data_IF_703011928277
#
_entry.id   IF_703011928277
#
_cell.length_a   1.000
_cell.length_b   1.000
_cell.length_c   1.000
_cell.angle_alpha   90.00
_cell.angle_beta   90.00
_cell.angle_gamma   90.00
#
_symmetry.space_group_name_H-M   'P 1'
#
loop_
_entity.id
_entity.type
_entity.pdbx_description
1 polymer ?
#
# COMPACT_ATOMS: atom_id res chain seq x y z
N UNK A 1 19.22 1.60 -15.24
CA UNK A 1 19.58 2.78 -14.25
C UNK A 1 19.15 4.14 -14.80
N UNK A 2 18.37 5.06 -13.94
CA UNK A 2 17.96 6.20 -14.46
C UNK A 2 18.58 7.64 -14.24
N UNK A 3 19.21 8.46 -14.73
CA UNK A 3 19.77 9.43 -13.81
C UNK A 3 18.77 10.96 -13.61
N UNK A 4 18.32 10.88 -12.43
CA UNK A 4 17.08 11.57 -11.91
C UNK A 4 17.17 12.91 -12.61
N UNK A 5 16.17 13.99 -13.43
CA UNK A 5 16.88 15.08 -13.89
C UNK A 5 16.13 16.31 -12.70
N UNK A 6 16.35 17.11 -12.63
CA UNK A 6 16.07 18.49 -11.87
C UNK A 6 14.32 18.39 -12.06
N UNK A 7 13.86 18.50 -13.21
CA UNK A 7 12.72 18.30 -13.77
C UNK A 7 11.40 16.98 -13.20
N UNK A 8 12.50 16.15 -13.05
CA UNK A 8 11.62 14.58 -12.72
C UNK A 8 11.64 14.91 -10.91
N UNK A 9 12.76 15.04 -10.20
CA UNK A 9 12.23 15.48 -8.91
C UNK A 9 11.38 16.04 -8.54
N UNK A 10 11.31 17.83 -8.96
CA UNK A 10 10.00 18.55 -9.06
C UNK A 10 8.92 17.76 -9.16
N UNK A 11 8.61 17.26 -10.51
CA UNK A 11 7.49 15.97 -10.55
C UNK A 11 7.09 14.81 -9.80
N UNK A 12 8.30 14.85 -8.92
CA UNK A 12 7.95 13.54 -8.00
C UNK A 12 7.17 14.09 -6.76
N UNK A 13 8.08 15.26 -6.32
CA UNK A 13 7.63 16.03 -5.13
C UNK A 13 5.83 16.38 -5.05
N UNK A 14 5.56 17.02 -6.32
CA UNK A 14 4.73 17.49 -6.29
C UNK A 14 3.69 16.20 -6.88
N UNK A 15 4.10 15.40 -6.88
CA UNK A 15 3.40 13.54 -7.23
C UNK A 15 3.33 13.48 -6.01
N UNK A 16 4.30 13.70 -5.43
CA UNK A 16 4.27 12.94 -3.17
C UNK A 16 2.26 13.81 -2.72
N UNK A 17 2.60 15.28 -3.29
CA UNK A 17 1.56 15.81 -2.54
C UNK A 17 0.18 15.74 -2.87
N UNK A 18 -0.04 15.40 -4.01
CA UNK A 18 -1.03 14.87 -4.75
C UNK A 18 -1.76 13.85 -4.18
N UNK A 19 -0.33 13.01 -4.16
CA UNK A 19 -1.03 11.17 -3.21
C UNK A 19 -1.56 11.46 -1.98
N UNK A 20 -0.72 12.26 -1.01
CA UNK A 20 -1.03 12.97 0.14
C UNK A 20 -2.49 12.62 0.20
N UNK A 21 -3.00 13.84 -0.84
CA UNK A 21 -4.20 14.31 -0.40
C UNK A 21 -5.17 13.38 -1.08
N UNK A 22 -4.81 12.61 -2.53
CA UNK A 22 -6.15 11.81 -2.39
C UNK A 22 -6.27 10.58 -1.80
N UNK A 23 -5.07 10.04 -0.99
CA UNK A 23 -5.05 8.95 0.30
C UNK A 23 -6.23 9.41 1.57
N UNK A 24 -6.35 10.88 1.41
CA UNK A 24 -7.22 11.82 2.80
C UNK A 24 -8.68 10.74 2.59
N UNK A 25 -9.29 11.08 1.45
CA UNK A 25 -10.26 10.57 1.10
C UNK A 25 -10.90 8.80 0.99
N UNK A 26 -9.88 8.39 1.56
CA UNK A 26 -10.59 6.77 1.78
C UNK A 26 -10.43 6.28 2.71
N UNK A 27 -11.23 5.07 3.09
CA UNK A 27 -11.44 4.24 4.48
C UNK A 27 -9.50 4.08 5.06
N UNK A 28 -9.27 4.20 5.84
CA UNK A 28 -7.66 3.95 6.47
C UNK A 28 -7.86 2.37 6.91
N UNK A 29 -8.67 2.06 6.97
CA UNK A 29 -8.85 0.65 7.60
C UNK A 29 -9.11 -0.54 6.88
N UNK A 30 -9.15 0.22 4.84
CA UNK A 30 -9.92 -0.82 3.74
C UNK A 30 -8.24 -0.83 3.15
N UNK A 31 -8.35 -2.12 2.55
CA UNK A 31 -7.46 -1.91 1.15
C UNK A 31 -8.01 -1.55 -0.24
N UNK A 32 -7.87 -0.24 -0.81
CA UNK A 32 -8.28 0.42 -2.08
C UNK A 32 -7.05 -0.32 -3.13
N UNK A 33 -7.10 -1.96 -3.91
CA UNK A 33 -6.96 -2.05 -4.98
C UNK A 33 -6.17 -1.03 -6.15
N UNK A 34 -7.28 -0.03 -6.09
CA UNK A 34 -6.73 0.92 -7.28
C UNK A 34 -5.15 1.73 -6.92
N UNK A 35 -5.41 2.41 -5.64
CA UNK A 35 -4.60 2.59 -5.00
C UNK A 35 -3.19 1.61 -4.63
N UNK A 36 -3.20 0.32 -4.47
CA UNK A 36 -2.13 -0.14 -3.97
C UNK A 36 -1.33 -0.37 -5.83
N UNK A 37 -2.33 -0.74 -6.76
CA UNK A 37 -1.30 -1.07 -7.95
C UNK A 37 -0.57 0.26 -8.78
N UNK A 38 -1.69 1.84 -8.45
CA UNK A 38 -1.05 2.86 -8.75
C UNK A 38 0.70 3.14 -8.20
N UNK A 39 0.53 2.79 -6.23
CA UNK A 39 1.40 2.97 -5.77
C UNK A 39 2.47 2.22 -6.22
N UNK A 40 2.42 1.03 -6.69
CA UNK A 40 3.32 -0.28 -6.95
C UNK A 40 4.15 0.17 -8.44
N UNK A 41 3.16 0.61 -9.54
CA UNK A 41 3.36 1.17 -10.74
C UNK A 41 4.48 2.02 -10.76
N UNK A 42 4.41 3.03 -9.40
CA UNK A 42 4.99 4.74 -9.38
C UNK A 42 6.10 3.95 -8.01
N UNK A 43 6.30 3.26 -7.47
CA UNK A 43 7.35 2.77 -6.54
C UNK A 43 8.10 1.78 -7.39
N UNK A 44 8.00 1.51 -8.70
CA UNK A 44 9.03 0.79 -9.51
C UNK A 44 9.34 1.69 -10.43
N UNK A 45 8.70 2.92 -10.88
CA UNK A 45 9.34 3.82 -11.19
C UNK A 45 10.64 4.60 -10.59
N UNK A 46 10.01 4.78 -9.47
CA UNK A 46 10.99 5.25 -8.16
C UNK A 46 12.52 4.91 -7.94
N UNK A 47 12.56 2.85 -7.88
CA UNK A 47 13.46 2.05 -7.73
C UNK A 47 14.57 2.79 -9.33
N UNK A 48 13.77 3.05 -10.61
CA UNK A 48 14.73 2.96 -11.37
C UNK A 48 15.64 4.38 -11.58
N UNK A 49 15.89 5.35 -10.28
CA UNK A 49 16.53 6.07 -10.68
C UNK A 49 17.36 5.99 -9.28
N UNK A 50 19.13 5.92 -9.89
CA UNK A 50 20.07 5.38 -8.88
C UNK A 50 20.17 5.95 -7.36
N UNK A 51 19.87 7.35 -7.75
CA UNK A 51 19.95 8.31 -6.56
C UNK A 51 19.05 8.36 -5.59
N UNK A 52 17.71 7.76 -5.75
CA UNK A 52 16.51 7.40 -5.06
C UNK A 52 16.44 5.65 -4.90
N UNK A 53 17.10 5.00 -5.70
CA UNK A 53 16.99 3.63 -5.11
C UNK A 53 17.55 3.31 -3.84
N UNK A 54 18.94 3.79 -3.54
CA UNK A 54 18.90 3.59 -1.93
C UNK A 54 18.49 3.86 -0.42
N UNK A 55 17.53 4.88 -0.73
CA UNK A 55 16.42 5.44 0.11
C UNK A 55 15.06 4.64 0.03
N UNK A 56 14.88 4.01 -0.97
CA UNK A 56 13.88 3.79 -1.39
C UNK A 56 13.92 2.10 -1.93
N UNK A 57 14.52 1.25 -1.65
CA UNK A 57 15.25 0.01 -2.07
C UNK A 57 14.04 -0.65 -0.92
N UNK A 58 14.03 -0.54 0.49
CA UNK A 58 13.28 -1.07 1.75
C UNK A 58 11.76 -1.04 1.49
N UNK A 59 10.92 -0.47 0.84
CA UNK A 59 9.59 -0.20 0.55
C UNK A 59 9.71 -1.50 -0.28
N UNK A 60 8.43 -2.30 0.36
CA UNK A 60 7.75 -3.31 0.21
C UNK A 60 6.91 -2.64 -0.82
N UNK A 61 6.43 -3.48 -2.27
CA UNK A 61 5.38 -3.82 -2.85
C UNK A 61 4.09 -3.70 -1.80
N UNK A 62 2.92 -2.64 -2.18
CA UNK A 62 1.87 -2.71 -1.44
C UNK A 62 0.73 -4.18 -1.96
N UNK A 63 0.30 -5.07 -1.09
CA UNK A 63 -0.50 -5.14 -1.73
C UNK A 63 -1.57 -5.52 -1.50
N UNK A 64 -2.14 -6.12 -2.88
CA UNK A 64 -3.98 -5.39 -3.44
C UNK A 64 -4.42 -5.97 -2.91
N UNK A 65 -4.74 -7.15 -1.74
CA UNK A 65 -5.74 -7.89 -1.48
C UNK A 65 -7.14 -7.81 -0.20
N UNK A 66 -7.93 -7.62 -1.08
CA UNK A 66 -9.14 -7.63 -0.38
C UNK A 66 -9.46 -8.41 0.37
N UNK A 67 -10.70 -8.09 1.68
CA UNK A 67 -11.42 -9.17 2.22
C UNK A 67 -12.37 -10.51 1.07
N UNK A 68 -12.16 -9.75 0.39
CA UNK A 68 -13.65 -10.57 -0.93
C UNK A 68 -12.15 -11.49 -1.47
N UNK A 69 -10.83 -11.03 -1.89
CA UNK A 69 -10.05 -12.50 -2.21
C UNK A 69 -10.01 -13.04 -1.20
N UNK A 70 -9.71 -13.02 -0.11
CA UNK A 70 -9.69 -13.98 0.83
C UNK A 70 -11.08 -15.02 1.15
N UNK A 71 -11.86 -14.61 0.92
CA UNK A 71 -12.99 -15.21 1.32
C UNK A 71 -13.57 -16.13 -0.09
N UNK A 72 -13.49 -15.46 -1.31
CA UNK A 72 -13.38 -16.28 -2.99
C UNK A 72 -12.19 -17.24 -2.71
N UNK A 73 -10.95 -17.46 -2.46
CA UNK A 73 -10.03 -18.38 -2.14
C UNK A 73 -10.48 -19.28 -1.05
N UNK A 74 -11.01 -19.00 -0.11
CA UNK A 74 -11.27 -19.97 1.04
C UNK A 74 -12.68 -20.97 0.29
N UNK A 75 -13.71 -20.03 -0.25
CA UNK A 75 -14.53 -21.27 -0.69
C UNK A 75 -14.56 -21.38 -1.98
N UNK A 76 -13.24 -21.04 -2.91
CA UNK A 76 -12.57 -22.33 -3.83
C UNK A 76 -11.88 -23.58 -3.11
N UNK A 77 -11.21 -22.91 -2.03
CA UNK A 77 -10.95 -24.45 -0.89
C UNK A 77 -11.40 -25.24 -0.73
N UNK A 78 -12.73 -24.93 -0.30
CA UNK A 78 -13.68 -25.79 0.40
C UNK A 78 -14.20 -26.55 -1.04
N UNK A 79 -14.63 -25.64 -1.94
CA UNK A 79 -15.46 -26.61 -3.07
C UNK A 79 -13.85 -27.52 -3.51
N UNK A 80 -12.88 -27.33 -3.78
CA UNK A 80 -12.12 -28.28 -3.96
C UNK A 80 -11.79 -29.34 -3.04
N UNK A 81 -12.26 -28.66 -1.99
CA UNK A 81 -11.79 -30.02 -0.68
C UNK A 81 -13.31 -30.90 -0.44
N UNK A 82 -14.14 -30.42 -0.65
CA UNK A 82 -15.48 -31.34 -1.19
C UNK A 82 -15.57 -31.80 -2.09
N UNK A 83 -15.17 -31.97 -2.95
CA UNK A 83 -14.79 -32.57 -4.40
C UNK A 83 -13.90 -33.36 -4.14
N UNK A 84 -13.31 -33.29 -3.63
CA UNK A 84 -11.59 -34.19 -3.68
C UNK A 84 -12.11 -35.44 -2.56
N UNK A 85 -12.45 -34.92 -1.20
CA UNK A 85 -12.58 -35.78 -0.04
C UNK A 85 -14.32 -36.41 -0.27
N UNK A 86 -14.63 -36.61 -1.10
CA UNK A 86 -16.69 -36.57 -0.95
C UNK A 86 -16.61 -38.14 -0.92
N UNK A 87 -15.69 -38.94 -1.12
CA UNK A 87 -15.67 -40.60 -1.47
C UNK A 87 -15.34 -41.19 -0.17
N UNK A 88 -14.25 -40.28 0.42
CA UNK A 88 -13.90 -40.80 1.76
C UNK A 88 -14.55 -40.76 3.27
N UNK A 89 -15.31 -39.26 3.03
CA UNK A 89 -15.99 -39.24 3.97
C UNK A 89 -17.42 -40.06 4.24
N UNK A 90 -17.58 -40.40 5.36
CA UNK A 90 -18.82 -40.64 6.32
C UNK A 90 -20.15 -39.81 5.83
N UNK A 91 -21.46 -39.88 5.78
CA UNK A 91 -22.38 -39.31 6.03
C UNK A 91 -22.33 -38.30 6.87
N UNK A 92 -21.54 -38.33 8.25
CA UNK A 92 -21.47 -37.11 8.86
C UNK A 92 -20.40 -36.40 8.80
N UNK A 93 -19.21 -36.91 8.43
CA UNK A 93 -18.01 -36.53 7.97
C UNK A 93 -18.53 -35.24 6.94
N UNK A 94 -19.66 -35.32 5.99
CA UNK A 94 -19.88 -34.82 4.95
C UNK A 94 -21.02 -33.74 5.27
N UNK A 95 -21.63 -33.46 5.91
CA UNK A 95 -22.25 -32.85 6.82
C UNK A 95 -21.33 -31.58 7.65
N UNK A 96 -20.50 -32.33 8.13
CA UNK A 96 -19.32 -31.19 8.68
C UNK A 96 -18.81 -30.93 8.02
N UNK A 97 -17.93 -30.89 6.89
CA UNK A 97 -17.45 -30.00 5.68
C UNK A 97 -18.82 -29.21 5.17
N UNK A 98 -19.92 -29.72 4.81
CA UNK A 98 -20.84 -28.69 4.39
C UNK A 98 -21.08 -27.80 5.20
N UNK A 99 -21.05 -27.70 6.61
CA UNK A 99 -20.88 -26.66 7.43
C UNK A 99 -19.62 -25.53 7.75
N UNK A 100 -18.59 -26.27 7.51
CA UNK A 100 -17.13 -25.78 7.75
C UNK A 100 -16.65 -24.43 7.39
N UNK A 101 -17.42 -24.22 6.40
CA UNK A 101 -17.64 -22.76 5.17
C UNK A 101 -17.87 -21.90 5.95
N UNK A 102 -19.24 -22.26 6.67
CA UNK A 102 -19.82 -20.66 7.02
C UNK A 102 -18.45 -20.16 8.12
N UNK A 103 -18.46 -21.40 9.31
CA UNK A 103 -17.44 -20.92 10.42
C UNK A 103 -16.46 -20.21 9.54
N UNK A 104 -15.81 -20.43 8.84
CA UNK A 104 -14.79 -20.41 7.86
C UNK A 104 -14.83 -18.88 7.32
N UNK A 105 -15.87 -18.33 6.24
CA UNK A 105 -16.17 -17.14 6.04
C UNK A 105 -16.74 -16.25 7.41
N UNK A 106 -17.24 -16.44 8.15
CA UNK A 106 -17.73 -15.77 9.61
C UNK A 106 -16.41 -15.16 10.37
N UNK A 107 -15.03 -16.43 9.93
CA UNK A 107 -13.82 -16.58 10.39
C UNK A 107 -13.10 -15.33 10.20
N UNK A 108 -12.81 -15.31 8.72
CA UNK A 108 -12.41 -14.34 7.30
C UNK A 108 -12.99 -12.84 7.38
N UNK A 109 -14.47 -13.13 7.84
CA UNK A 109 -15.03 -11.37 8.18
C UNK A 109 -14.51 -10.77 8.85
N UNK A 110 -13.90 -11.65 10.32
CA UNK A 110 -13.81 -10.40 11.46
C UNK A 110 -11.82 -10.22 11.49
N UNK A 111 -11.37 -11.27 10.40
CA UNK A 111 -10.20 -11.13 10.31
C UNK A 111 -9.45 -9.07 9.59
N UNK A 112 -8.77 -8.32 10.47
CA UNK A 112 -8.23 -7.42 10.04
C UNK A 112 -7.51 -7.19 8.78
N UNK A 113 -7.78 -6.26 7.66
CA UNK A 113 -7.26 -6.58 6.40
C UNK A 113 -5.47 -6.01 6.79
N UNK A 114 -4.88 -5.36 7.73
CA UNK A 114 -3.63 -4.91 8.14
C UNK A 114 -3.04 -6.49 8.31
N UNK A 115 -3.60 -7.42 8.55
CA UNK A 115 -2.51 -8.53 8.67
C UNK A 115 -2.26 -9.67 7.30
N UNK A 116 -2.87 -9.52 6.15
CA UNK A 116 -2.44 -9.84 5.07
C UNK A 116 -2.49 -9.17 3.93
N UNK A 117 -2.59 -7.53 4.31
CA UNK A 117 -2.96 -6.49 2.77
C UNK A 117 -2.34 -5.62 3.35
N UNK A 118 -1.96 -4.54 2.31
CA UNK A 118 -1.88 -2.83 2.47
C UNK A 118 -2.99 -2.00 2.40
N UNK A 119 -3.56 -1.77 3.67
CA UNK A 119 -4.29 -0.95 4.18
C UNK A 119 -4.03 0.88 3.88
N UNK A 120 -5.20 1.76 3.63
CA UNK A 120 -4.83 3.18 3.50
C UNK A 120 -3.53 3.70 4.31
N UNK A 121 -3.62 3.23 5.28
CA UNK A 121 -2.79 3.56 6.47
C UNK A 121 -1.46 3.18 6.07
N UNK A 122 -1.43 1.92 5.73
CA UNK A 122 -0.50 1.04 5.75
C UNK A 122 0.61 2.22 4.10
N UNK A 123 -0.64 2.40 3.40
CA UNK A 123 -0.02 2.90 1.88
C UNK A 123 0.87 4.38 2.33
N UNK A 124 0.06 5.03 3.44
CA UNK A 124 0.50 6.66 4.08
C UNK A 124 1.71 6.67 4.50
N UNK A 125 2.04 5.45 5.20
CA UNK A 125 3.31 5.45 5.93
C UNK A 125 4.49 4.78 5.00
N UNK A 126 3.85 4.20 3.59
CA UNK A 126 5.04 3.78 2.22
C UNK A 126 5.40 5.21 1.73
N UNK A 127 4.33 5.85 1.35
CA UNK A 127 4.16 7.63 0.75
C UNK A 127 5.10 8.36 1.71
N UNK A 128 5.06 8.45 2.60
CA UNK A 128 5.93 8.96 3.78
C UNK A 128 7.76 9.08 4.10
N UNK A 129 7.63 7.33 3.61
CA UNK A 129 9.10 6.94 3.79
C UNK A 129 9.92 7.44 2.53
N UNK A 130 9.23 7.52 1.30
CA UNK A 130 9.69 8.54 -0.23
C UNK A 130 9.69 9.82 -0.04
N UNK A 131 8.59 9.95 0.66
CA UNK A 131 8.76 11.87 0.67
C UNK A 131 10.00 11.75 1.90
N UNK A 132 10.14 10.85 2.88
CA UNK A 132 11.58 11.20 3.40
C UNK A 132 12.68 10.76 2.69
N UNK A 133 13.17 10.32 1.67
CA UNK A 133 14.05 9.70 1.21
C UNK A 133 14.34 11.20 -0.15
N UNK A 134 13.07 11.34 -0.56
CA UNK A 134 13.09 12.73 -1.77
C UNK A 134 13.61 13.96 -0.27
N UNK A 135 13.05 14.33 0.62
CA UNK A 135 14.30 15.13 1.55
C UNK A 135 15.69 14.83 1.71
N UNK A 136 15.63 13.72 1.93
CA UNK A 136 17.30 13.72 2.33
C UNK A 136 18.00 14.11 0.86
N UNK A 137 17.38 13.78 -0.27
CA UNK A 137 18.29 13.87 -1.37
C UNK A 137 18.19 15.25 -1.81
N UNK A 138 17.09 16.19 -1.42
CA UNK A 138 17.14 17.95 -1.12
C UNK A 138 18.08 18.26 -0.87
N UNK A 139 18.51 17.68 0.56
CA UNK A 139 19.29 18.32 1.55
C UNK A 139 20.41 17.85 1.33
N UNK A 140 21.03 16.87 0.68
CA UNK A 140 22.49 16.58 0.19
C UNK A 140 22.89 17.72 -1.10
N UNK A 141 21.51 18.41 -1.65
CA UNK A 141 22.03 19.50 -2.48
C UNK A 141 22.78 18.78 -4.06
N UNK A 142 22.72 17.15 -4.50
CA UNK A 142 22.80 16.49 -5.35
C UNK A 142 22.51 17.37 -6.56
N UNK A 143 21.33 17.38 -6.64
CA UNK A 143 20.56 17.82 -7.56
C UNK A 143 20.58 19.25 -8.43
N UNK A 144 21.39 20.49 -7.71
CA UNK A 144 22.03 21.85 -8.48
C UNK A 144 20.69 22.76 -8.47
N UNK A 145 19.54 22.73 -8.10
CA UNK A 145 18.23 23.79 -8.08
C UNK A 145 18.37 24.89 -8.04
N UNK A 146 17.75 25.63 -8.28
CA UNK A 146 17.64 27.03 -8.15
C UNK A 146 16.62 27.21 -6.94
N UNK A 147 17.42 28.23 -6.29
CA UNK A 147 16.64 29.11 -4.96
C UNK A 147 15.13 28.69 -5.00
N UNK A 148 14.50 29.28 -5.66
CA UNK A 148 12.98 29.34 -5.97
C UNK A 148 12.26 27.89 -6.03
N UNK A 149 13.44 26.97 -7.06
CA UNK A 149 12.93 25.87 -7.51
C UNK A 149 13.16 24.58 -6.03
N UNK A 150 13.81 24.98 -4.96
CA UNK A 150 14.38 24.50 -3.96
C UNK A 150 13.25 24.79 -2.90
N UNK A 151 13.05 25.87 -2.32
CA UNK A 151 11.62 25.88 -2.23
C UNK A 151 10.91 25.37 -2.32
N UNK A 152 9.94 25.73 -3.46
CA UNK A 152 8.75 25.23 -3.97
C UNK A 152 8.77 23.60 -3.75
N UNK A 153 9.87 23.02 -3.95
CA UNK A 153 9.93 21.52 -3.66
C UNK A 153 9.91 21.43 -1.67
N UNK A 154 10.67 21.95 -1.57
CA UNK A 154 10.62 21.53 0.38
C UNK A 154 9.07 22.31 0.49
N UNK A 155 8.46 23.36 -0.14
CA UNK A 155 7.08 23.70 0.43
C UNK A 155 6.23 21.87 0.01
N UNK A 156 5.91 21.23 -1.09
CA UNK A 156 5.48 20.43 -1.82
C UNK A 156 5.97 19.22 -0.59
N UNK A 157 7.07 19.21 -0.64
CA UNK A 157 7.10 17.94 0.41
C UNK A 157 6.49 18.08 1.95
N UNK A 158 7.06 18.59 2.52
CA UNK A 158 6.81 19.55 3.99
C UNK A 158 5.07 19.32 3.66
N UNK A 159 4.41 19.90 3.29
CA UNK A 159 2.54 20.06 2.78
C UNK A 159 1.92 18.10 2.84
N UNK A 160 3.00 17.18 1.73
CA UNK A 160 2.72 15.99 1.81
C UNK A 160 2.92 15.32 3.37
N UNK A 161 4.27 15.79 4.20
CA UNK A 161 4.51 15.15 5.04
C UNK A 161 3.34 15.41 6.24
N UNK A 162 3.02 16.95 5.96
CA UNK A 162 2.39 17.12 7.67
C UNK A 162 0.91 16.55 7.17
N UNK A 163 0.49 16.34 5.64
CA UNK A 163 -1.04 15.46 5.88
C UNK A 163 -0.69 14.25 5.95
N UNK A 164 0.45 13.16 5.80
CA UNK A 164 0.06 12.05 6.04
C UNK A 164 0.51 11.43 7.00
N UNK A 165 1.17 12.51 8.18
CA UNK A 165 1.49 12.65 9.02
C UNK A 165 -0.10 12.68 9.95
N UNK A 166 -1.01 13.45 9.81
CA UNK A 166 -1.86 13.78 10.15
C UNK A 166 -2.70 12.49 10.12
N UNK A 167 -3.06 12.28 9.31
CA UNK A 167 -3.70 10.93 8.48
C UNK A 167 -3.17 10.08 9.76
N UNK A 168 -2.55 9.52 9.45
CA UNK A 168 -1.85 8.36 10.30
C UNK A 168 -2.00 8.52 12.15
N UNK A 169 -1.68 9.66 12.28
CA UNK A 169 -2.19 9.76 13.69
C UNK A 169 -3.42 9.57 14.14
N UNK A 170 -4.26 10.56 13.19
CA UNK A 170 -5.84 10.45 13.33
C UNK A 170 -6.43 9.09 13.24
N UNK A 171 -5.88 7.80 12.39
CA UNK A 171 -6.17 6.47 12.57
C UNK A 171 -5.80 5.72 13.76
N UNK A 172 -4.46 6.21 14.18
CA UNK A 172 -4.64 5.49 15.40
C UNK A 172 -5.17 6.25 16.95
N UNK A 173 -5.45 6.92 16.54
CA UNK A 173 -6.41 7.51 17.87
C UNK A 173 -7.96 7.02 18.17
N UNK A 174 -8.32 5.89 16.67
CA UNK A 174 -9.83 5.34 16.66
C UNK A 174 -9.81 4.16 17.74
#
# INVERSE_FOLDING_TARGET
MAELTRKEFYELADQCRERALELAHFDQNRVNRHQCRRFNMWLARLKTYDQLAAGVQDISAARPITRYDLMAAAVVLWLVSMFLLREQLSMGGNRILAFSIWGLVVLLYFLPESLYATTVELLEAKVLRVVEALEELLISQEMEVTEAVFFKIKENLNTARRELRQQIHLAHRR
#
